data_IF_711653529392
#
_entry.id   IF_711653529392
#
_cell.length_a   1.000
_cell.length_b   1.000
_cell.length_c   1.000
_cell.angle_alpha   90.00
_cell.angle_beta   90.00
_cell.angle_gamma   90.00
#
_symmetry.space_group_name_H-M   'P 1'
#
loop_
_entity.id
_entity.type
_entity.pdbx_description
1 polymer ?
#
# COMPACT_ATOMS: atom_id res chain seq x y z
N UNK A 1 2.46 19.42 9.28
CA UNK A 1 2.59 17.94 9.43
C UNK A 1 3.09 17.41 8.75
N UNK A 2 4.77 16.52 8.95
CA UNK A 2 5.20 16.59 7.66
C UNK A 2 5.30 15.25 7.74
N UNK A 3 5.37 14.32 6.49
CA UNK A 3 5.11 13.33 6.26
C UNK A 3 6.11 12.33 7.02
N UNK A 4 5.93 11.16 7.42
CA UNK A 4 6.88 10.32 8.19
C UNK A 4 8.36 9.71 7.22
N UNK A 5 8.29 9.61 6.06
CA UNK A 5 9.22 9.37 5.01
C UNK A 5 9.21 10.25 3.97
N UNK A 6 10.47 9.86 3.05
CA UNK A 6 9.92 10.61 1.41
C UNK A 6 9.20 9.65 0.21
N UNK A 7 9.03 8.39 0.83
CA UNK A 7 8.54 7.92 -0.18
C UNK A 7 8.13 6.18 0.89
N UNK A 8 7.35 5.93 -0.09
CA UNK A 8 6.82 4.30 0.59
C UNK A 8 7.00 3.48 -0.57
N UNK A 9 7.90 2.53 -0.13
CA UNK A 9 8.21 1.36 -0.71
C UNK A 9 7.35 -0.22 -0.79
N UNK A 10 7.22 -0.17 -1.67
CA UNK A 10 5.43 -1.47 -2.04
C UNK A 10 6.51 -2.37 -2.73
N UNK A 11 5.79 -3.92 -1.97
CA UNK A 11 6.03 -4.96 -3.24
C UNK A 11 5.23 -6.04 -2.48
N UNK A 12 4.80 -6.58 -4.07
CA UNK A 12 3.44 -6.97 -4.10
C UNK A 12 4.40 -8.18 -4.39
N UNK A 13 3.68 -9.58 -3.61
CA UNK A 13 3.71 -11.04 -4.21
C UNK A 13 2.86 -11.64 -4.40
N UNK A 14 2.50 -12.23 -5.94
CA UNK A 14 1.87 -13.10 -6.28
C UNK A 14 1.43 -14.59 -6.30
N UNK A 15 0.44 -15.47 -6.29
CA UNK A 15 0.18 -16.86 -5.82
C UNK A 15 0.89 -17.97 -6.28
N UNK A 16 1.43 -17.27 -7.90
CA UNK A 16 1.99 -17.54 -9.60
C UNK A 16 4.01 -17.46 -8.61
N UNK A 17 3.93 -16.51 -7.98
CA UNK A 17 5.13 -16.16 -7.34
C UNK A 17 5.87 -15.09 -7.78
N UNK A 18 5.05 -14.26 -8.83
CA UNK A 18 5.77 -12.97 -9.30
C UNK A 18 5.99 -12.21 -8.25
N UNK A 19 6.59 -10.79 -8.39
CA UNK A 19 7.28 -10.04 -7.46
C UNK A 19 6.67 -8.73 -7.99
N UNK A 20 6.26 -7.41 -7.89
CA UNK A 20 5.72 -6.41 -7.67
C UNK A 20 6.91 -5.24 -7.50
N UNK A 21 6.93 -4.54 -7.64
CA UNK A 21 7.58 -3.47 -6.63
C UNK A 21 7.06 -2.13 -7.08
N UNK A 22 6.75 -1.38 -6.52
CA UNK A 22 6.66 0.24 -6.72
C UNK A 22 6.80 1.72 -5.79
N UNK A 23 6.56 2.67 -5.83
CA UNK A 23 6.86 3.67 -4.82
C UNK A 23 5.57 4.50 -4.68
N UNK A 24 5.41 4.86 -3.43
CA UNK A 24 4.22 6.14 -3.44
C UNK A 24 4.47 7.04 -2.74
N UNK A 25 4.37 8.18 -3.05
CA UNK A 25 5.36 9.48 -2.68
C UNK A 25 3.91 10.48 -2.10
N UNK A 26 4.41 11.30 -1.12
CA UNK A 26 3.36 11.79 0.00
C UNK A 26 3.18 13.65 -0.79
N UNK A 27 2.27 13.87 -0.92
CA UNK A 27 1.62 14.91 -1.43
C UNK A 27 2.28 16.28 -0.54
N UNK A 28 1.99 17.53 -1.11
CA UNK A 28 2.48 18.49 0.04
C UNK A 28 1.34 18.48 1.00
N UNK A 29 0.08 18.62 0.82
CA UNK A 29 -1.25 18.54 1.73
C UNK A 29 -1.10 17.48 2.39
N UNK A 30 -1.61 17.56 4.20
CA UNK A 30 -1.96 16.89 4.89
C UNK A 30 -2.72 15.68 4.10
N UNK A 31 -2.56 14.45 5.05
CA UNK A 31 -3.36 13.14 4.39
C UNK A 31 -3.43 12.97 2.95
N UNK A 32 -2.59 13.79 1.62
CA UNK A 32 -2.51 13.39 0.44
C UNK A 32 -1.26 12.66 -0.24
N UNK A 33 -1.73 12.50 -1.35
CA UNK A 33 -0.48 11.48 -1.97
C UNK A 33 -0.70 12.16 -3.13
N UNK A 34 0.96 12.40 -3.75
CA UNK A 34 0.92 13.75 -4.46
C UNK A 34 1.51 12.52 -6.27
N UNK A 35 1.78 10.92 -6.12
CA UNK A 35 2.01 10.53 -7.16
C UNK A 35 2.21 8.55 -6.54
N UNK A 36 1.70 7.74 -7.33
CA UNK A 36 1.77 6.42 -6.97
C UNK A 36 2.90 5.59 -8.40
N UNK A 37 3.32 5.54 -8.45
CA UNK A 37 4.44 4.83 -9.41
C UNK A 37 3.67 3.30 -9.79
N UNK A 38 3.50 3.19 -11.53
CA UNK A 38 3.02 1.99 -11.61
C UNK A 38 3.81 1.00 -11.44
N UNK A 39 3.61 -0.03 -10.88
CA UNK A 39 3.85 -1.55 -10.38
C UNK A 39 5.18 -2.04 -11.25
N UNK A 40 6.25 -2.43 -11.14
CA UNK A 40 7.22 -2.89 -11.53
C UNK A 40 7.26 -4.38 -11.62
N UNK A 41 6.75 -5.38 -12.29
CA UNK A 41 6.75 -7.11 -12.39
C UNK A 41 8.00 -7.37 -12.82
N UNK A 42 8.79 -8.56 -11.75
CA UNK A 42 10.07 -9.01 -12.32
C UNK A 42 9.37 -10.26 -13.54
N UNK A 43 8.51 -10.49 -13.42
CA UNK A 43 7.21 -11.25 -14.92
C UNK A 43 6.13 -10.86 -14.67
N UNK A 44 5.04 -11.16 -15.55
CA UNK A 44 3.65 -10.69 -15.47
C UNK A 44 2.52 -11.47 -14.90
N UNK A 45 2.21 -11.03 -13.83
CA UNK A 45 1.45 -11.81 -13.36
C UNK A 45 0.61 -12.45 -13.67
N UNK A 46 0.35 -13.82 -13.44
CA UNK A 46 -1.07 -14.52 -14.03
C UNK A 46 -1.92 -14.76 -12.61
N UNK A 47 -1.51 -14.58 -11.90
CA UNK A 47 -2.72 -15.19 -10.65
C UNK A 47 -2.89 -13.93 -9.77
N UNK A 48 -3.67 -13.79 -8.62
CA UNK A 48 -3.78 -12.67 -7.92
C UNK A 48 -2.69 -12.72 -6.92
N UNK A 49 -2.88 -11.22 -6.26
CA UNK A 49 -1.54 -10.83 -4.98
C UNK A 49 -1.50 -11.19 -4.17
N UNK A 50 -0.68 -12.25 -3.53
CA UNK A 50 -1.13 -13.21 -2.66
C UNK A 50 -0.95 -12.55 -0.83
N UNK A 51 0.20 -11.55 -1.15
CA UNK A 51 0.45 -10.34 -0.21
C UNK A 51 1.06 -9.24 -0.83
N UNK A 52 0.80 -7.98 -0.16
CA UNK A 52 1.95 -7.16 -0.34
C UNK A 52 2.54 -6.19 1.02
N UNK A 53 3.49 -6.08 1.07
CA UNK A 53 4.49 -5.14 2.51
C UNK A 53 4.67 -3.65 1.70
N UNK A 54 5.12 -3.07 2.60
CA UNK A 54 4.79 -1.28 2.87
C UNK A 54 5.91 -1.10 3.78
N UNK A 55 6.99 -0.14 2.92
CA UNK A 55 8.14 -0.10 4.26
C UNK A 55 8.01 1.63 3.92
N UNK A 56 8.42 2.70 5.56
CA UNK A 56 8.43 3.80 4.93
C UNK A 56 10.18 3.92 4.54
N UNK A 57 10.50 4.99 3.90
CA UNK A 57 11.60 5.16 3.41
C UNK A 57 12.19 6.73 3.55
N UNK A 58 12.48 6.63 4.97
CA UNK A 58 13.06 8.09 5.44
C UNK A 58 14.45 8.64 5.20
N UNK A 59 14.64 9.99 5.54
CA UNK A 59 15.74 10.57 4.60
C UNK A 59 16.92 9.83 5.23
N UNK A 60 17.36 9.12 6.14
CA UNK A 60 18.23 8.12 6.30
C UNK A 60 18.07 6.29 5.90
N UNK A 61 17.31 5.99 4.51
CA UNK A 61 16.51 5.01 4.36
C UNK A 61 15.44 4.28 4.83
N UNK A 62 15.54 3.05 4.62
CA UNK A 62 14.33 2.45 4.88
C UNK A 62 14.33 2.62 6.94
N UNK A 63 12.92 2.45 7.62
CA UNK A 63 12.83 3.08 8.97
C UNK A 63 12.06 1.61 9.47
N UNK A 64 12.32 0.44 9.08
CA UNK A 64 12.18 -0.74 9.28
C UNK A 64 10.56 -0.83 9.97
N UNK A 65 9.47 0.22 9.47
CA UNK A 65 8.49 -0.25 9.74
C UNK A 65 8.13 -1.03 8.67
N UNK A 66 7.43 -2.13 8.91
CA UNK A 66 6.83 -2.69 7.63
C UNK A 66 5.59 -3.07 8.06
N UNK A 67 4.70 -2.69 7.28
CA UNK A 67 3.30 -3.33 7.24
C UNK A 67 2.55 -4.11 6.36
N UNK A 68 2.10 -5.29 6.70
CA UNK A 68 1.79 -6.36 5.70
C UNK A 68 0.40 -5.88 5.47
N UNK A 69 -0.14 -6.68 3.87
CA UNK A 69 -1.61 -6.89 3.79
C UNK A 69 -1.81 -8.33 3.38
N UNK A 70 -2.61 -9.33 4.10
CA UNK A 70 -2.55 -10.20 3.53
C UNK A 70 -3.67 -10.58 2.21
N UNK A 71 -3.69 -11.55 1.31
CA UNK A 71 -4.43 -11.56 -0.19
C UNK A 71 -6.04 -11.19 0.17
N UNK A 72 -6.73 -11.75 1.25
CA UNK A 72 -8.14 -10.74 1.03
C UNK A 72 -7.95 -9.35 1.72
N UNK A 73 -6.78 -8.59 2.34
CA UNK A 73 -6.84 -7.15 2.96
C UNK A 73 -6.82 -6.74 1.61
N UNK A 74 -5.51 -7.29 0.94
CA UNK A 74 -5.36 -6.58 -0.45
C UNK A 74 -6.72 -5.91 -1.87
N UNK A 75 -6.69 -6.94 -1.64
CA UNK A 75 -7.87 -7.84 -2.22
C UNK A 75 -9.67 -6.47 -2.41
N UNK A 76 -9.71 -6.81 -0.96
CA UNK A 76 -10.37 -5.89 -0.35
C UNK A 76 -10.03 -4.08 -0.72
N UNK A 77 -8.95 -3.62 -0.31
CA UNK A 77 -8.80 -2.79 -0.45
C UNK A 77 -8.62 -1.98 -1.95
N UNK A 78 -8.12 -3.16 -2.57
CA UNK A 78 -8.27 -3.01 -4.72
C UNK A 78 -9.59 -2.80 -4.95
N UNK A 79 -10.59 -3.75 -4.49
CA UNK A 79 -11.54 -3.61 -4.58
C UNK A 79 -12.45 -2.43 -4.58
N UNK A 80 -12.29 -1.57 -3.45
CA UNK A 80 -13.17 -0.53 -3.16
C UNK A 80 -12.40 0.79 -3.05
N UNK A 81 -11.07 0.65 -4.10
CA UNK A 81 -10.51 1.87 -4.18
C UNK A 81 -9.85 2.52 -3.20
N UNK A 82 -9.45 2.27 -1.66
CA UNK A 82 -8.85 2.43 -0.91
C UNK A 82 -7.26 2.54 -0.82
N UNK A 83 -6.81 2.19 -1.51
CA UNK A 83 -4.93 1.96 -1.93
C UNK A 83 -4.65 3.43 -1.02
N UNK A 84 -5.43 4.61 -2.16
CA UNK A 84 -4.82 5.68 -1.65
C UNK A 84 -4.37 6.42 -0.13
N UNK A 85 -5.81 6.60 0.59
CA UNK A 85 -5.91 6.47 1.84
C UNK A 85 -5.19 5.39 2.60
N UNK A 86 -5.15 4.29 2.58
CA UNK A 86 -3.89 3.34 2.83
C UNK A 86 -2.85 4.06 3.37
N UNK A 87 -2.32 4.40 1.39
CA UNK A 87 -1.09 5.01 1.77
C UNK A 87 -0.59 6.31 2.62
N UNK A 88 -1.47 7.36 2.26
CA UNK A 88 -1.73 8.06 3.42
C UNK A 88 -1.14 8.10 4.65
N UNK A 89 -2.35 7.14 4.99
CA UNK A 89 -2.25 6.82 6.51
C UNK A 89 -1.10 6.27 7.23
N UNK A 90 -0.05 5.99 5.88
CA UNK A 90 0.92 5.64 6.56
C UNK A 90 2.08 6.46 6.63
N UNK A 91 2.13 6.89 5.24
CA UNK A 91 2.91 8.35 5.34
C UNK A 91 2.81 9.84 5.71
N UNK A 92 1.34 9.43 6.97
CA UNK A 92 0.92 11.09 7.22
C UNK A 92 0.72 10.41 8.53
N UNK A 93 1.06 9.25 9.44
CA UNK A 93 0.85 8.56 10.90
C UNK A 93 -0.38 8.54 11.36
N UNK A 94 -1.08 8.37 10.21
CA UNK A 94 -2.65 8.11 10.56
C UNK A 94 -2.65 6.38 11.27
N UNK A 95 -3.53 5.81 10.97
CA UNK A 95 -3.93 4.20 11.28
C UNK A 95 -4.44 3.41 9.90
N UNK A 96 -3.15 2.62 9.41
CA UNK A 96 -3.67 1.65 8.39
C UNK A 96 -4.32 0.41 8.38
N UNK A 97 -4.23 -0.13 9.74
CA UNK A 97 -4.91 -1.17 10.14
C UNK A 97 -6.60 -0.74 9.99
N UNK A 98 -6.80 0.54 10.38
CA UNK A 98 -8.16 0.79 10.43
C UNK A 98 -8.68 0.98 9.14
N UNK A 99 -8.05 1.48 8.27
CA UNK A 99 -8.04 1.40 6.16
C UNK A 99 -8.29 0.09 5.93
N UNK A 100 -7.56 -1.17 6.42
CA UNK A 100 -8.21 -2.31 5.86
C UNK A 100 -9.42 -3.11 6.32
N UNK A 101 -9.51 -2.70 7.90
CA UNK A 101 -10.98 -2.87 8.23
C UNK A 101 -11.83 -2.59 7.49
N UNK A 102 -11.98 -1.23 7.38
CA UNK A 102 -12.81 -0.29 6.33
C UNK A 102 -13.03 -0.94 5.14
N UNK A 103 -11.81 -1.35 4.67
CA UNK A 103 -12.12 -2.34 3.33
C UNK A 103 -12.68 -3.02 3.28
N UNK A 104 -12.45 -4.16 4.26
CA UNK A 104 -12.47 -5.41 4.45
C UNK A 104 -14.62 -5.24 4.55
N UNK A 105 -14.56 -4.36 5.38
CA UNK A 105 -16.16 -4.04 5.40
C UNK A 105 -17.01 -3.69 4.61
N UNK A 106 -16.94 -2.85 3.81
CA UNK A 106 -17.09 -2.25 2.87
C UNK A 106 -17.42 -3.36 1.52
N UNK A 107 -16.04 -4.40 1.21
CA UNK A 107 -15.79 -4.98 0.05
C UNK A 107 -16.84 -6.23 0.83
N UNK A 108 -17.50 -6.68 1.58
CA UNK A 108 -18.39 -8.01 1.68
C UNK A 108 -19.93 -6.95 1.81
N UNK A 109 -20.43 -5.73 1.20
CA UNK A 109 -21.19 -5.14 1.08
C UNK A 109 -21.39 -4.62 -0.88
N UNK A 110 -20.11 -4.50 -0.97
CA UNK A 110 -20.15 -4.35 -2.46
C UNK A 110 -20.54 -5.20 -3.00
N UNK A 111 -21.27 -4.94 -3.88
CA UNK A 111 -21.97 -5.95 -5.23
C UNK A 111 -21.05 -6.98 -5.66
#
# INVERSE_FOLDING_TARGET
>A
MKPRGQRLACSLRTLDGCVGAYDVFPGEAPKSIARVDPVRWDRQPQQEVLEAAFSVIGEMGMTGHMIRANQYQWRALTKVKLEEPFYASILWGGNPLKVLEDATMLAKRAP
#
